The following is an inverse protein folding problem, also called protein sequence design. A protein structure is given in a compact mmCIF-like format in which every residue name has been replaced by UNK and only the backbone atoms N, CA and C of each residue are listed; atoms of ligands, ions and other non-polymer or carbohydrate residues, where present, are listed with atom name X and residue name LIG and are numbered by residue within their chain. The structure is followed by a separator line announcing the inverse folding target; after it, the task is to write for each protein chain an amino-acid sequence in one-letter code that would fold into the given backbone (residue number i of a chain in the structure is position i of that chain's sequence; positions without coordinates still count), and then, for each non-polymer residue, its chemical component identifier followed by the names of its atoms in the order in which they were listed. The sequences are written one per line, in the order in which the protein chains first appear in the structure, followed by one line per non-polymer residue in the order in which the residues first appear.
data_IF_237889748025
#
_entry.id   IF_237889748025
#
_cell.length_a   1.000
_cell.length_b   1.000
_cell.length_c   1.000
_cell.angle_alpha   90.00
_cell.angle_beta   90.00
_cell.angle_gamma   90.00
#
_symmetry.space_group_name_H-M   'P 1'
#
loop_
_entity.id
_entity.type
_entity.pdbx_description
1 polymer ?
#
# COMPACT_ATOMS: atom_id res chain seq x y z
N UNK A 1 3.84 -19.65 -8.66
CA UNK A 1 2.76 -19.26 -8.54
C UNK A 1 3.82 -17.91 -7.78
N UNK A 2 3.80 -16.87 -7.99
CA UNK A 2 4.35 -15.22 -6.95
C UNK A 2 3.79 -14.79 -5.99
N UNK A 3 4.20 -15.29 -5.13
CA UNK A 3 3.91 -14.87 -3.30
C UNK A 3 3.38 -13.43 -3.35
N UNK A 4 2.29 -13.11 -3.17
CA UNK A 4 1.14 -11.91 -3.04
C UNK A 4 2.45 -11.01 -2.04
N UNK A 5 2.90 -11.90 -1.01
CA UNK A 5 3.67 -10.85 0.05
C UNK A 5 5.02 -10.50 -0.69
N UNK A 6 5.59 -10.67 -2.14
CA UNK A 6 6.93 -10.10 -2.81
C UNK A 6 6.56 -9.18 -3.38
N UNK A 7 5.17 -8.53 -3.74
CA UNK A 7 4.57 -7.29 -4.39
C UNK A 7 4.83 -5.96 -3.04
N UNK A 8 4.97 -6.12 -1.91
CA UNK A 8 4.24 -5.28 -0.93
C UNK A 8 5.98 -3.82 -0.81
N UNK A 9 6.82 -4.35 -1.40
CA UNK A 9 8.57 -4.36 -1.26
C UNK A 9 8.61 -2.31 -1.88
N UNK A 10 8.10 -2.12 -2.63
CA UNK A 10 8.66 -0.84 -3.38
C UNK A 10 7.63 0.33 -3.39
N UNK A 11 6.99 0.62 -2.32
CA UNK A 11 6.70 1.53 -1.96
C UNK A 11 6.81 2.34 -0.43
N UNK A 12 8.35 2.94 -0.31
CA UNK A 12 8.35 3.08 0.75
C UNK A 12 9.51 4.35 0.10
N UNK A 13 8.52 5.19 0.42
CA UNK A 13 9.06 6.98 -0.04
C UNK A 13 8.59 7.87 1.05
N UNK A 14 8.92 8.07 1.90
CA UNK A 14 8.45 9.62 2.48
C UNK A 14 7.34 9.62 3.88
N UNK A 15 7.20 9.82 4.98
CA UNK A 15 7.88 11.09 5.79
C UNK A 15 7.83 10.38 7.05
N UNK A 16 9.30 9.82 7.40
CA UNK A 16 10.08 9.83 8.69
C UNK A 16 11.70 9.82 8.68
N UNK A 17 12.17 11.35 8.70
CA UNK A 17 13.81 11.17 9.13
C UNK A 17 13.67 10.93 10.33
N UNK A 18 13.28 9.65 10.62
CA UNK A 18 14.51 9.26 11.83
C UNK A 18 15.39 8.37 11.53
N UNK A 19 16.71 8.38 11.88
CA UNK A 19 17.71 7.41 11.58
C UNK A 19 17.99 6.35 12.75
N UNK A 20 17.65 5.23 12.61
CA UNK A 20 17.32 4.15 13.25
C UNK A 20 18.33 3.08 12.97
N UNK A 21 19.13 2.55 13.74
CA UNK A 21 19.82 1.43 13.12
C UNK A 21 19.25 0.11 12.22
N UNK A 22 19.70 -0.08 11.42
CA UNK A 22 18.87 -1.43 10.76
C UNK A 22 19.45 -2.85 11.24
N UNK A 23 18.72 -2.81 12.58
CA UNK A 23 18.93 -4.09 13.48
C UNK A 23 17.66 -4.55 14.15
N UNK A 24 16.32 -5.12 13.42
CA UNK A 24 15.26 -5.76 13.88
C UNK A 24 14.00 -4.76 13.62
N UNK A 25 13.78 -4.34 12.32
CA UNK A 25 12.39 -3.47 12.19
C UNK A 25 11.66 -4.80 12.02
N UNK A 26 10.31 -5.10 13.29
CA UNK A 26 9.55 -5.78 12.79
C UNK A 26 9.07 -5.55 11.06
N UNK A 27 7.87 -6.77 10.88
CA UNK A 27 6.98 -6.11 9.79
C UNK A 27 6.25 -5.10 9.79
N UNK A 28 6.62 -4.24 8.42
CA UNK A 28 6.44 -2.91 8.60
C UNK A 28 5.25 -3.28 8.47
N UNK A 29 4.69 -2.11 9.55
CA UNK A 29 3.16 -1.67 9.42
C UNK A 29 2.70 -1.00 8.88
N UNK A 30 2.31 -1.73 8.07
CA UNK A 30 1.12 -0.82 6.77
C UNK A 30 0.89 0.32 7.14
N UNK A 31 0.86 1.31 6.06
CA UNK A 31 0.79 2.58 7.16
C UNK A 31 -0.77 2.84 6.65
N UNK A 32 -1.84 3.45 8.03
CA UNK A 32 -2.93 3.29 8.28
C UNK A 32 -3.47 4.95 8.34
N UNK A 33 -4.43 5.16 7.62
CA UNK A 33 -4.94 6.45 7.53
C UNK A 33 -6.31 6.46 8.68
N UNK A 34 -6.58 7.75 8.74
CA UNK A 34 -7.53 7.84 9.89
C UNK A 34 -8.67 6.96 10.04
N UNK A 35 -9.47 6.70 8.05
CA UNK A 35 -10.00 6.31 8.22
C UNK A 35 -10.14 4.98 7.77
N UNK A 36 -9.16 3.93 8.64
CA UNK A 36 -8.60 2.40 8.57
C UNK A 36 -8.49 2.05 7.53
N UNK A 37 -7.73 2.69 6.47
CA UNK A 37 -7.30 2.38 5.45
C UNK A 37 -6.08 1.77 4.96
N UNK A 38 -5.67 0.87 4.49
CA UNK A 38 -4.30 0.41 4.71
C UNK A 38 -3.91 1.07 3.15
N UNK A 39 -2.70 1.65 3.32
CA UNK A 39 -1.79 1.65 1.74
C UNK A 39 -0.89 0.40 1.32
N UNK A 40 -1.18 -0.31 0.07
CA UNK A 40 -1.23 -1.65 -0.13
C UNK A 40 0.31 -1.47 -1.37
N UNK A 41 0.22 -0.28 -2.22
CA UNK A 41 0.93 -0.63 -3.32
C UNK A 41 0.87 0.85 -4.22
N UNK A 42 1.64 1.64 -4.80
CA UNK A 42 1.60 2.70 -5.40
C UNK A 42 2.21 2.11 -6.84
N UNK A 43 1.28 2.83 -7.63
CA UNK A 43 1.27 2.68 -9.58
C UNK A 43 1.45 3.97 -10.30
N UNK A 44 2.12 3.53 -11.33
CA UNK A 44 2.79 4.94 -12.08
C UNK A 44 1.05 5.15 -12.74
N UNK A 45 0.55 4.09 -13.05
CA UNK A 45 -0.83 4.91 -14.07
C UNK A 45 -2.15 4.35 -12.97
N UNK A 46 -3.16 5.17 -13.00
CA UNK A 46 -4.04 5.33 -12.31
C UNK A 46 -5.28 3.88 -12.46
N UNK A 47 -5.12 3.53 -13.68
CA UNK A 47 -6.06 2.51 -14.40
C UNK A 47 -5.21 1.19 -13.66
N UNK A 48 -3.82 1.01 -13.66
CA UNK A 48 -3.35 -0.26 -12.67
C UNK A 48 -3.46 -0.01 -10.88
N UNK A 49 -3.71 1.20 -10.81
CA UNK A 49 -4.12 1.29 -9.53
C UNK A 49 -5.87 0.85 -9.44
N UNK A 50 -6.54 0.76 -10.31
CA UNK A 50 -7.71 0.92 -9.75
C UNK A 50 -7.95 -1.07 -10.00
N UNK A 51 -7.25 -1.58 -11.12
CA UNK A 51 -7.50 -3.12 -11.45
C UNK A 51 -6.89 -3.79 -10.02
N UNK A 52 -5.74 -3.33 -9.74
CA UNK A 52 -5.44 -3.66 -8.15
C UNK A 52 -6.47 -3.57 -7.16
N UNK A 53 -7.01 -2.51 -6.74
CA UNK A 53 -8.06 -2.44 -6.41
C UNK A 53 -9.23 -3.08 -6.14
N UNK A 54 -9.58 -3.22 -7.45
CA UNK A 54 -10.97 -4.36 -7.68
C UNK A 54 -10.08 -5.76 -7.08
N UNK A 55 -9.30 -6.20 -7.98
CA UNK A 55 -8.43 -7.26 -7.06
C UNK A 55 -9.17 -7.20 -5.65
N UNK A 56 -8.28 -6.31 -4.84
CA UNK A 56 -7.96 -5.79 -3.63
C UNK A 56 -10.02 -6.75 -3.16
N UNK A 57 -10.68 -5.61 -3.42
CA UNK A 57 -12.32 -6.30 -2.96
C UNK A 57 -12.43 -7.66 -2.86
N UNK A 58 -12.29 -8.32 -4.77
CA UNK A 58 -12.11 -9.71 -4.35
C UNK A 58 -11.65 -10.40 -3.04
N UNK A 59 -11.07 -10.07 -2.79
CA UNK A 59 -9.57 -11.10 -1.84
C UNK A 59 -10.27 -10.35 -0.34
N UNK A 60 -11.22 -9.25 -0.03
CA UNK A 60 -11.51 -9.82 0.90
C UNK A 60 -11.14 -7.92 2.36
N UNK A 61 -11.14 -6.63 1.02
CA UNK A 61 -11.48 -5.53 1.61
C UNK A 61 -12.52 -5.37 1.30
N UNK A 62 -13.15 -4.49 1.81
CA UNK A 62 -14.64 -3.96 1.71
C UNK A 62 -14.58 -2.63 0.57
N UNK A 63 -14.08 -1.84 0.92
CA UNK A 63 -13.62 -0.74 -0.23
C UNK A 63 -12.01 -0.71 -0.62
N UNK A 64 -12.16 0.31 -1.53
CA UNK A 64 -10.65 0.76 -1.84
C UNK A 64 -10.41 2.48 -2.69
N UNK A 65 -9.39 3.06 -2.39
CA UNK A 65 -9.47 4.13 -3.52
C UNK A 65 -7.79 4.44 -3.84
N UNK A 66 -7.62 5.36 -4.99
CA UNK A 66 -6.28 5.21 -5.47
C UNK A 66 -6.11 6.94 -5.24
N UNK A 67 -4.95 7.08 -4.51
CA UNK A 67 -5.17 8.42 -4.04
C UNK A 67 -3.39 8.92 -4.93
N UNK A 68 -3.47 10.27 -5.24
CA UNK A 68 -2.50 11.09 -6.09
C UNK A 68 -1.15 11.15 -4.69
N UNK A 69 0.14 10.75 -4.62
CA UNK A 69 1.05 10.85 -4.41
C UNK A 69 2.59 11.08 -4.63
N UNK A 70 2.77 11.92 -5.38
CA UNK A 70 3.87 12.35 -6.19
C UNK A 70 5.07 11.04 -6.23
N UNK A 71 5.70 10.44 -6.98
CA UNK A 71 4.68 10.22 -8.73
C UNK A 71 4.03 9.04 -8.77
N UNK A 72 3.07 8.87 -7.90
CA UNK A 72 2.56 6.94 -8.19
C UNK A 72 1.02 7.70 -7.69
N UNK A 73 0.15 6.82 -7.95
CA UNK A 73 -0.77 6.26 -7.24
C UNK A 73 -1.28 5.26 -6.39
N UNK A 74 -1.21 5.80 -4.93
CA UNK A 74 -1.28 4.90 -3.66
C UNK A 74 -2.79 4.05 -3.66
N UNK A 75 -2.80 3.25 -3.54
CA UNK A 75 -3.59 2.13 -3.31
C UNK A 75 -4.14 2.43 -2.32
N UNK A 76 -5.15 2.17 -1.18
CA UNK A 76 -5.70 2.60 -0.31
C UNK A 76 -6.60 1.45 0.26
N UNK A 77 -6.84 0.80 0.94
CA UNK A 77 -7.86 -0.74 1.06
C UNK A 77 -8.77 -0.63 2.41
N UNK A 78 -9.23 -0.36 2.47
CA UNK A 78 -10.18 -0.75 3.95
C UNK A 78 -10.28 -2.28 4.42
N UNK A 79 -9.87 -3.00 5.05
CA UNK A 79 -9.83 -4.33 5.47
C UNK A 79 -11.20 -4.91 6.03
N UNK A 80 -12.02 -6.16 5.59
CA UNK A 80 -13.56 -6.26 6.36
C UNK A 80 -13.10 -6.53 7.73
#
# INVERSE_FOLDING_TARGET
MKSWRSRIAAAAIGTALVTVPLTAAPASAADTNPWGYVAISGWRDKLACVDDGQYALAHGYVNYYCDWDDPYWVLWALPA
#
